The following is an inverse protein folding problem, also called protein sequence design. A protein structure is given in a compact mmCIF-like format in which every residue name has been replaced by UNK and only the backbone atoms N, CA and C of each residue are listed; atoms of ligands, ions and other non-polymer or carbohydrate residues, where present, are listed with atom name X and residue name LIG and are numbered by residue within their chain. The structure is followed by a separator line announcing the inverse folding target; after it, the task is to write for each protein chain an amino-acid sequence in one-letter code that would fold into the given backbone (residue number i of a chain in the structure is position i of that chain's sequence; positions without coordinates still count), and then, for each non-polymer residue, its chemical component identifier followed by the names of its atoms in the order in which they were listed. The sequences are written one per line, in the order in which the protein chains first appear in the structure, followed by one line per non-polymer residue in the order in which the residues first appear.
data_IF_125572400976
#
_entry.id   IF_125572400976
#
_cell.length_a   1.000
_cell.length_b   1.000
_cell.length_c   1.000
_cell.angle_alpha   90.00
_cell.angle_beta   90.00
_cell.angle_gamma   90.00
#
_symmetry.space_group_name_H-M   'P 1'
#
loop_
_entity.id
_entity.type
_entity.pdbx_description
1 polymer ?
#
# COMPACT_ATOMS: atom_id res chain seq x y z
N UNK A 1 8.98 49.31 -2.91
CA UNK A 1 8.73 48.63 -1.50
C UNK A 1 8.27 47.10 -2.12
N UNK A 2 8.91 46.54 -2.65
CA UNK A 2 8.84 44.88 -3.87
C UNK A 2 9.24 43.93 -2.28
N UNK A 3 8.04 43.50 -1.96
CA UNK A 3 8.37 42.59 -0.89
C UNK A 3 8.46 40.97 -1.44
N UNK A 4 9.82 40.39 -1.60
CA UNK A 4 10.30 39.25 -1.90
C UNK A 4 9.35 38.09 -1.24
N UNK A 5 8.78 37.62 -1.52
CA UNK A 5 8.30 36.08 -1.23
C UNK A 5 8.64 35.33 -1.58
N UNK A 6 9.76 34.95 -1.20
CA UNK A 6 10.45 33.88 -1.78
C UNK A 6 9.85 32.55 -1.31
N UNK A 7 9.40 31.93 -2.70
CA UNK A 7 8.61 30.77 -2.91
C UNK A 7 9.56 29.88 -2.61
N UNK A 8 9.31 28.90 -1.84
CA UNK A 8 10.28 27.68 -0.90
C UNK A 8 10.30 26.89 -2.36
N UNK A 9 11.53 26.17 -3.09
CA UNK A 9 11.25 25.32 -4.18
C UNK A 9 11.20 24.36 -4.02
N UNK A 10 10.92 23.73 -2.55
CA UNK A 10 11.03 21.88 -1.94
C UNK A 10 9.51 22.03 -1.20
N UNK A 11 8.34 22.68 -1.23
CA UNK A 11 7.10 22.39 -1.42
C UNK A 11 6.40 21.90 -2.87
N UNK A 12 6.88 21.91 -3.86
CA UNK A 12 6.52 21.92 -5.05
C UNK A 12 6.65 20.64 -6.14
N UNK A 13 7.31 20.30 -5.39
CA UNK A 13 7.76 19.09 -6.37
C UNK A 13 7.32 17.42 -6.44
N UNK A 14 6.57 17.63 -5.22
CA UNK A 14 5.77 16.25 -4.65
C UNK A 14 4.73 16.12 -5.74
N UNK A 15 3.79 17.23 -5.83
CA UNK A 15 2.70 17.67 -6.47
C UNK A 15 2.60 16.92 -8.47
N UNK A 16 3.50 17.57 -8.77
CA UNK A 16 3.54 17.67 -10.37
C UNK A 16 4.02 16.17 -10.98
N UNK A 17 4.28 15.43 -10.77
CA UNK A 17 4.64 13.61 -10.87
C UNK A 17 3.25 12.50 -10.69
N UNK A 18 2.06 12.74 -10.63
CA UNK A 18 1.23 11.78 -10.57
C UNK A 18 0.57 12.03 -11.79
N UNK A 19 0.95 11.21 -12.74
CA UNK A 19 1.26 10.46 -14.23
C UNK A 19 -0.40 10.43 -14.36
N UNK A 20 -2.01 11.27 -14.80
CA UNK A 20 -2.82 11.09 -15.56
C UNK A 20 -3.40 9.81 -15.44
N UNK A 21 -3.26 8.73 -15.25
CA UNK A 21 -4.05 7.14 -14.85
C UNK A 21 -4.13 6.78 -13.69
N UNK A 22 -4.17 7.17 -12.53
CA UNK A 22 -3.99 6.58 -11.12
C UNK A 22 -5.61 6.81 -10.97
N UNK A 23 -6.25 5.79 -11.00
CA UNK A 23 -8.04 5.56 -10.54
C UNK A 23 -7.44 5.76 -8.96
N UNK A 24 -7.81 6.75 -8.27
CA UNK A 24 -7.70 6.53 -7.42
C UNK A 24 -8.96 6.03 -6.77
N UNK A 25 -8.52 4.77 -6.07
CA UNK A 25 -9.54 3.61 -5.64
C UNK A 25 -10.20 3.60 -4.07
N UNK A 26 -9.16 4.57 -3.70
CA UNK A 26 -9.77 5.27 -1.97
C UNK A 26 -8.59 6.19 -1.66
N UNK A 27 -9.49 7.18 -1.88
CA UNK A 27 -8.87 8.50 -1.77
C UNK A 27 -9.02 8.45 -0.13
N UNK A 28 -8.22 8.82 0.78
CA UNK A 28 -7.96 9.51 2.57
C UNK A 28 -9.42 10.29 2.59
N UNK A 29 -10.15 9.87 3.51
CA UNK A 29 -11.41 10.84 3.26
C UNK A 29 -10.45 12.20 4.67
N UNK A 30 -9.71 12.02 4.82
CA UNK A 30 -8.72 13.33 5.66
C UNK A 30 -7.07 12.71 5.35
N UNK A 31 -6.38 14.09 5.17
CA UNK A 31 -4.85 13.90 4.76
C UNK A 31 -4.47 13.15 6.24
N UNK A 32 -3.49 12.08 6.43
CA UNK A 32 -3.03 11.63 7.20
C UNK A 32 -2.12 12.77 7.99
N UNK A 33 -2.55 12.58 9.81
CA UNK A 33 -2.03 13.28 10.75
C UNK A 33 -0.63 13.13 11.25
N UNK A 34 0.05 13.40 11.73
CA UNK A 34 1.76 13.18 11.96
C UNK A 34 1.97 11.66 12.35
N UNK A 35 0.65 11.32 13.66
CA UNK A 35 0.56 9.94 14.30
C UNK A 35 0.22 8.77 13.56
N UNK A 36 -0.58 9.18 12.29
CA UNK A 36 -0.93 8.28 11.21
C UNK A 36 0.23 7.83 10.12
N UNK A 37 1.07 8.96 9.95
CA UNK A 37 2.53 8.64 9.13
C UNK A 37 3.29 7.94 10.11
N UNK A 38 3.60 8.38 11.25
CA UNK A 38 4.53 7.38 12.22
C UNK A 38 3.99 6.04 12.36
N UNK A 39 2.79 5.86 12.77
CA UNK A 39 2.28 4.29 12.84
C UNK A 39 2.75 3.49 10.92
N UNK A 40 2.40 4.66 9.76
CA UNK A 40 2.86 3.84 8.82
C UNK A 40 4.10 3.56 8.26
N UNK A 41 4.69 4.11 8.87
CA UNK A 41 6.08 4.17 8.94
C UNK A 41 6.62 3.04 9.77
N UNK A 42 6.27 2.98 11.09
CA UNK A 42 6.39 1.53 11.55
C UNK A 42 5.86 0.54 11.15
N UNK A 43 4.60 0.51 10.69
CA UNK A 43 3.84 -0.69 10.23
C UNK A 43 4.91 -1.24 9.01
N UNK A 44 5.49 -0.53 7.96
CA UNK A 44 6.12 -0.34 6.98
C UNK A 44 7.78 -1.38 7.52
N UNK A 45 8.41 -0.47 8.75
CA UNK A 45 9.69 -0.74 8.61
C UNK A 45 10.05 -1.84 9.58
N UNK A 46 9.26 -2.85 9.55
CA UNK A 46 9.19 -4.02 10.37
C UNK A 46 10.19 -4.98 9.82
N UNK A 47 11.27 -5.10 10.19
CA UNK A 47 12.35 -6.63 9.63
C UNK A 47 12.35 -7.31 9.86
N UNK A 48 10.90 -8.03 10.49
CA UNK A 48 10.82 -8.74 10.61
C UNK A 48 9.23 -9.91 9.77
N UNK A 49 9.91 -9.11 8.66
CA UNK A 49 9.04 -10.51 7.08
C UNK A 49 9.17 -10.88 6.71
N UNK A 50 10.46 -11.41 6.93
CA UNK A 50 11.13 -13.09 6.40
C UNK A 50 10.82 -14.01 7.40
N UNK A 51 10.68 -13.56 9.06
CA UNK A 51 10.47 -14.65 10.26
C UNK A 51 8.72 -14.85 9.86
N UNK A 52 8.15 -13.80 9.67
CA UNK A 52 6.45 -13.58 9.43
C UNK A 52 6.08 -15.05 8.47
N UNK A 53 7.26 -14.50 7.05
CA UNK A 53 6.68 -15.21 5.68
C UNK A 53 6.93 -16.81 5.95
N UNK A 54 7.94 -17.34 7.00
CA UNK A 54 9.09 -18.11 6.85
C UNK A 54 7.82 -19.24 8.20
N UNK A 55 7.24 -18.76 8.93
CA UNK A 55 6.23 -18.82 10.18
C UNK A 55 4.97 -19.70 8.75
N UNK A 56 4.71 -18.61 8.24
CA UNK A 56 3.24 -18.50 7.13
C UNK A 56 3.79 -19.95 6.65
N UNK A 57 4.84 -19.77 5.96
CA UNK A 57 4.96 -20.93 4.70
C UNK A 57 4.77 -22.24 5.36
N UNK A 58 5.73 -22.46 6.74
CA UNK A 58 5.91 -23.54 7.97
C UNK A 58 4.15 -23.96 7.71
N UNK A 59 3.73 -23.43 8.75
CA UNK A 59 2.23 -23.85 8.76
C UNK A 59 1.26 -23.86 7.30
N UNK A 60 1.51 -23.43 5.76
CA UNK A 60 0.57 -23.91 5.07
C UNK A 60 1.20 -24.86 4.57
N UNK A 61 2.26 -25.58 4.74
CA UNK A 61 2.94 -26.71 3.99
C UNK A 61 2.11 -27.76 5.25
N UNK A 62 1.99 -27.63 6.78
CA UNK A 62 0.98 -28.48 7.43
C UNK A 62 -0.12 -28.71 7.02
N UNK A 63 -0.59 -27.86 5.88
CA UNK A 63 -2.26 -28.12 5.67
C UNK A 63 -2.45 -29.29 5.02
N UNK A 64 -3.32 -30.34 5.06
CA UNK A 64 -3.96 -31.39 3.77
C UNK A 64 -5.06 -31.24 4.12
N UNK A 65 -5.80 -31.26 2.66
CA UNK A 65 -5.67 -31.28 1.63
C UNK A 65 -4.54 -29.72 1.56
N UNK A 66 -3.71 -29.43 0.26
CA UNK A 66 -3.28 -28.57 0.36
C UNK A 66 -4.06 -27.20 -0.45
N UNK A 67 -3.89 -25.79 0.20
CA UNK A 67 -4.86 -25.07 -0.43
C UNK A 67 -4.95 -25.07 -1.82
N UNK A 68 -5.72 -24.80 -2.55
CA UNK A 68 -5.97 -24.22 -4.25
C UNK A 68 -5.68 -22.83 -4.27
N UNK A 69 -3.93 -22.40 -4.36
CA UNK A 69 -3.41 -21.21 -4.44
C UNK A 69 -3.61 -21.26 -6.10
N UNK A 70 -3.30 -21.82 -6.81
CA UNK A 70 -3.30 -21.63 -8.28
C UNK A 70 -4.66 -21.67 -8.95
N UNK A 71 -5.50 -21.74 -8.32
CA UNK A 71 -6.73 -21.76 -8.81
C UNK A 71 -7.84 -20.91 -8.03
N UNK A 72 -8.11 -19.95 -9.05
CA UNK A 72 -8.88 -18.19 -8.77
C UNK A 72 -10.14 -19.03 -8.40
N UNK A 73 -10.64 -19.14 -7.17
CA UNK A 73 -11.84 -19.98 -6.83
C UNK A 73 -13.51 -18.65 -7.31
N UNK A 74 -13.08 -17.83 -7.81
CA UNK A 74 -14.32 -17.29 -8.88
C UNK A 74 -14.19 -17.06 -9.75
N UNK A 75 -13.45 -18.45 -10.47
CA UNK A 75 -13.21 -18.70 -11.90
C UNK A 75 -14.94 -18.74 -12.76
N UNK A 76 -15.15 -19.19 -11.91
CA UNK A 76 -17.31 -19.12 -11.75
C UNK A 76 -18.01 -18.13 -12.39
N UNK A 77 -17.30 -17.15 -11.24
CA UNK A 77 -18.19 -15.97 -11.51
C UNK A 77 -18.36 -15.14 -12.56
N UNK A 78 -16.95 -15.37 -13.07
CA UNK A 78 -16.94 -15.30 -15.28
C UNK A 78 -18.22 -14.88 -15.62
N UNK A 79 -18.93 -16.08 -15.06
CA UNK A 79 -19.93 -16.48 -16.16
C UNK A 79 -21.19 -15.40 -15.87
N UNK A 80 -21.24 -14.78 -14.63
CA UNK A 80 -22.61 -14.18 -14.09
C UNK A 80 -22.48 -12.34 -13.78
N UNK A 81 -20.44 -11.94 -14.47
CA UNK A 81 -20.49 -10.52 -14.39
C UNK A 81 -20.38 -10.39 -16.04
#
# INVERSE_FOLDING_TARGET
MNDNFSLNPFANTFAAKISANHEVHAAPLAPLNSRDLIALSELFERNDSDVIEEDINSKLKMMVPEPSWEEDPYEFLREFL
#
